data_IF_516723266370
#
_entry.id   IF_516723266370
#
_cell.length_a   1.000
_cell.length_b   1.000
_cell.length_c   1.000
_cell.angle_alpha   90.00
_cell.angle_beta   90.00
_cell.angle_gamma   90.00
#
_symmetry.space_group_name_H-M   'P 1'
#
loop_
_entity.id
_entity.type
_entity.pdbx_description
1 polymer ?
#
# COMPACT_ATOMS: atom_id res chain seq x y z
N UNK A 1 -11.14 -6.39 -5.60
CA UNK A 1 -10.26 -6.71 -6.47
C UNK A 1 -10.73 -6.52 -7.60
N UNK A 2 -11.30 -6.86 -8.45
CA UNK A 2 -11.99 -6.26 -9.77
C UNK A 2 -11.64 -5.05 -10.36
N UNK A 3 -12.28 -4.51 -9.36
CA UNK A 3 -11.87 -2.69 -10.10
C UNK A 3 -10.58 -2.29 -10.01
N UNK A 4 -9.74 -2.94 -8.98
CA UNK A 4 -8.50 -2.34 -8.67
C UNK A 4 -7.44 -2.36 -9.70
N UNK A 5 -7.60 -3.53 -10.42
CA UNK A 5 -6.47 -4.28 -11.34
C UNK A 5 -6.37 -3.14 -12.27
N UNK A 6 -8.03 -2.74 -13.16
CA UNK A 6 -7.70 -1.57 -14.15
C UNK A 6 -7.38 -0.63 -13.60
N UNK A 7 -7.72 -0.19 -12.57
CA UNK A 7 -7.21 1.50 -12.28
C UNK A 7 -5.55 1.65 -12.08
N UNK A 8 -5.24 0.07 -11.47
CA UNK A 8 -3.68 0.07 -10.70
C UNK A 8 -2.81 -0.35 -12.31
N UNK A 9 -3.27 -0.90 -13.35
CA UNK A 9 -2.87 -0.66 -14.82
C UNK A 9 -2.74 0.43 -15.58
N UNK A 10 -4.05 0.87 -15.38
CA UNK A 10 -4.34 1.96 -16.30
C UNK A 10 -3.42 3.41 -15.77
N UNK A 11 -3.07 3.45 -14.48
CA UNK A 11 -2.17 4.23 -13.46
C UNK A 11 -0.58 4.04 -14.28
N UNK A 12 -0.25 2.58 -13.65
CA UNK A 12 0.79 2.20 -14.37
C UNK A 12 1.58 2.53 -15.81
N UNK A 13 0.33 2.13 -16.53
CA UNK A 13 0.65 2.55 -18.37
C UNK A 13 0.89 4.43 -18.15
N UNK A 14 0.08 5.14 -17.44
CA UNK A 14 -0.24 6.46 -17.81
C UNK A 14 1.14 7.14 -16.91
N UNK A 15 1.52 6.42 -16.12
CA UNK A 15 3.09 6.87 -15.10
C UNK A 15 4.39 6.91 -16.44
N UNK A 16 4.46 5.56 -17.08
CA UNK A 16 5.34 5.52 -18.02
C UNK A 16 5.15 6.13 -19.22
N UNK A 17 4.20 6.36 -20.02
CA UNK A 17 3.77 6.94 -21.42
C UNK A 17 3.68 8.11 -20.96
N UNK A 18 3.56 9.45 -20.09
CA UNK A 18 3.58 10.77 -20.12
C UNK A 18 4.83 10.97 -19.55
N UNK A 19 5.26 11.27 -20.17
CA UNK A 19 6.57 12.32 -20.79
C UNK A 19 6.95 13.18 -20.14
N UNK A 20 5.88 14.15 -19.58
CA UNK A 20 6.02 15.06 -19.21
C UNK A 20 6.08 14.35 -17.08
N UNK A 21 6.28 13.33 -16.45
CA UNK A 21 6.49 12.95 -15.58
C UNK A 21 7.92 12.73 -15.53
N UNK A 22 8.30 12.65 -16.44
CA UNK A 22 9.79 11.74 -16.60
C UNK A 22 10.68 13.30 -15.89
N UNK A 23 11.51 12.81 -14.76
CA UNK A 23 12.22 13.69 -14.39
C UNK A 23 11.71 15.14 -13.30
N UNK A 24 10.32 14.97 -13.42
CA UNK A 24 9.48 15.50 -12.32
C UNK A 24 9.83 15.58 -10.94
N UNK A 25 10.50 16.50 -10.36
CA UNK A 25 10.43 16.31 -8.68
C UNK A 25 9.14 16.66 -8.39
N UNK A 26 8.73 15.68 -7.42
CA UNK A 26 7.38 15.56 -6.83
C UNK A 26 7.77 16.31 -5.16
N UNK A 27 9.02 15.56 -4.71
CA UNK A 27 9.35 15.79 -2.87
C UNK A 27 10.79 15.57 -2.47
N UNK A 28 11.50 16.32 -1.66
CA UNK A 28 12.38 16.49 -1.13
C UNK A 28 13.61 15.70 -2.01
N UNK A 29 13.25 13.80 -1.80
CA UNK A 29 14.07 12.81 -2.40
C UNK A 29 13.71 12.07 -3.42
N UNK A 30 12.44 12.30 -3.81
CA UNK A 30 11.17 12.01 -5.03
C UNK A 30 12.33 12.83 -6.07
N UNK A 31 13.32 12.75 -6.76
CA UNK A 31 13.36 13.24 -8.27
C UNK A 31 13.02 12.79 -9.54
N UNK A 32 12.31 12.02 -9.76
CA UNK A 32 11.52 11.40 -10.78
C UNK A 32 10.93 10.55 -10.24
N UNK A 33 9.67 10.83 -11.06
CA UNK A 33 7.66 9.88 -10.50
C UNK A 33 7.80 8.71 -11.40
N UNK A 34 8.71 8.47 -12.38
CA UNK A 34 8.67 7.40 -13.75
C UNK A 34 9.91 6.42 -13.24
N UNK A 35 11.08 6.90 -12.00
CA UNK A 35 11.96 6.09 -11.56
C UNK A 35 11.86 5.14 -10.51
N UNK A 36 12.10 4.53 -9.71
CA UNK A 36 12.33 3.77 -8.77
C UNK A 36 12.78 5.00 -7.66
N UNK A 37 11.89 4.67 -5.93
CA UNK A 37 12.37 5.37 -4.97
C UNK A 37 14.09 5.33 -4.78
N UNK A 38 14.80 6.11 -5.03
CA UNK A 38 16.37 6.21 -4.68
C UNK A 38 16.35 5.94 -3.20
N UNK A 39 15.73 6.23 -2.32
CA UNK A 39 16.18 5.97 -0.78
C UNK A 39 15.01 4.91 0.15
N UNK A 40 14.13 4.36 -0.99
CA UNK A 40 13.26 3.49 -0.20
C UNK A 40 11.86 3.93 0.55
N UNK A 41 11.64 4.83 1.00
CA UNK A 41 11.48 5.53 2.21
C UNK A 41 9.77 5.29 1.60
N UNK A 42 9.60 5.55 0.00
CA UNK A 42 8.24 4.86 -0.05
C UNK A 42 7.51 3.59 0.25
N UNK A 43 8.57 2.39 -0.32
CA UNK A 43 8.27 0.93 -0.50
C UNK A 43 8.05 0.53 1.40
N UNK A 44 9.05 1.29 2.44
CA UNK A 44 8.96 1.06 3.71
C UNK A 44 7.83 1.61 4.61
N UNK A 45 7.48 2.75 4.08
CA UNK A 45 6.22 3.44 4.41
C UNK A 45 4.64 3.04 4.14
N UNK A 46 4.82 1.89 2.91
CA UNK A 46 3.44 1.27 2.87
C UNK A 46 3.75 0.38 2.98
N UNK A 47 4.64 -0.97 3.74
CA UNK A 47 4.77 -1.94 4.54
C UNK A 47 4.54 -1.53 5.81
N UNK A 48 4.38 0.02 6.34
CA UNK A 48 4.34 -0.07 8.29
C UNK A 48 2.37 0.45 8.20
N UNK A 49 2.38 1.30 7.15
CA UNK A 49 0.64 1.28 6.03
C UNK A 49 -0.06 -0.09 6.25
N UNK A 50 0.62 -1.18 5.69
CA UNK A 50 -0.30 -2.65 5.56
C UNK A 50 -0.31 -2.62 7.00
N UNK A 51 1.08 -2.91 7.92
CA UNK A 51 0.99 -3.42 9.17
C UNK A 51 0.05 -2.94 10.06
N UNK A 52 0.20 -1.58 10.04
CA UNK A 52 -1.09 -0.85 10.54
C UNK A 52 -2.61 -1.66 10.02
N UNK A 53 -2.83 -1.48 9.20
CA UNK A 53 -4.50 -1.89 8.36
C UNK A 53 -4.73 -3.45 9.08
N UNK A 54 -3.24 -4.30 9.29
CA UNK A 54 -3.52 -5.79 9.28
C UNK A 54 -3.84 -5.57 11.18
N UNK A 55 -2.90 -4.48 11.96
CA UNK A 55 -3.03 -4.95 12.99
C UNK A 55 -4.52 -4.15 13.69
N UNK A 56 -5.39 -3.38 12.90
CA UNK A 56 -6.96 -3.60 12.93
C UNK A 56 -7.62 -4.04 12.74
N UNK A 57 -7.36 -4.77 11.32
CA UNK A 57 -8.19 -6.42 10.88
C UNK A 57 -8.27 -7.46 11.90
N UNK A 58 -9.27 -7.57 12.51
CA UNK A 58 -9.53 -9.12 13.39
C UNK A 58 -8.74 -10.16 12.05
N UNK A 59 -8.00 -10.99 13.03
CA UNK A 59 -7.60 -12.18 12.47
C UNK A 59 -8.66 -13.24 11.95
N UNK A 60 -8.93 -14.36 11.18
CA UNK A 60 -9.90 -15.13 10.63
C UNK A 60 -9.78 -15.89 11.78
N UNK A 61 -11.30 -16.26 12.60
CA UNK A 61 -10.76 -17.37 13.67
C UNK A 61 -10.86 -18.89 12.90
N UNK A 62 -10.04 -19.39 12.88
CA UNK A 62 -9.51 -20.65 12.80
C UNK A 62 -8.85 -20.69 11.90
N UNK A 63 -7.83 -19.74 11.44
CA UNK A 63 -6.74 -20.13 10.62
C UNK A 63 -4.98 -20.50 11.82
N UNK A 64 -5.00 -21.14 10.74
CA UNK A 64 -3.44 -22.19 11.20
C UNK A 64 -2.72 -21.22 11.33
N UNK A 65 -1.17 -21.75 12.37
CA UNK A 65 -0.74 -21.05 12.69
C UNK A 65 0.36 -20.71 11.91
N UNK A 66 0.46 -21.38 10.92
CA UNK A 66 1.57 -21.03 9.47
C UNK A 66 0.76 -20.05 8.03
N UNK A 67 -0.81 -19.94 8.44
CA UNK A 67 -0.99 -18.87 7.65
C UNK A 67 -1.09 -17.83 8.27
N UNK A 68 -1.07 -17.26 9.45
CA UNK A 68 -1.17 -16.30 11.06
C UNK A 68 0.56 -15.82 10.63
N UNK A 69 1.50 -16.52 10.44
CA UNK A 69 2.96 -15.85 10.01
C UNK A 69 3.00 -15.49 8.89
N UNK A 70 3.07 -16.05 7.23
CA UNK A 70 2.81 -15.62 6.31
C UNK A 70 2.05 -13.63 6.58
N UNK A 71 0.46 -13.88 7.35
CA UNK A 71 0.58 -12.62 7.06
C UNK A 71 1.13 -11.49 7.38
N UNK A 72 1.78 -11.46 8.93
CA UNK A 72 3.05 -11.06 9.19
C UNK A 72 3.72 -10.52 8.16
N UNK A 73 4.45 -11.61 7.46
CA UNK A 73 5.63 -11.22 6.89
C UNK A 73 5.21 -10.25 4.73
N UNK A 74 4.00 -10.62 5.07
CA UNK A 74 3.46 -10.23 4.04
C UNK A 74 3.75 -8.96 3.42
N UNK A 75 3.76 -7.72 4.19
CA UNK A 75 4.29 -6.16 3.91
C UNK A 75 5.42 -5.98 3.59
N UNK A 76 5.90 -6.54 3.81
CA UNK A 76 7.40 -7.00 4.11
C UNK A 76 8.18 -7.46 2.42
N UNK A 77 7.23 -8.43 2.60
CA UNK A 77 7.79 -9.11 0.98
C UNK A 77 6.95 -8.45 -0.13
N UNK A 78 5.43 -7.29 -0.47
CA UNK A 78 5.36 -6.75 -1.08
C UNK A 78 6.30 -5.28 -1.16
N UNK A 79 6.44 -4.77 -0.08
CA UNK A 79 7.56 -3.26 -0.04
C UNK A 79 8.57 -4.17 -0.67
N UNK A 80 9.21 -5.14 -0.81
CA UNK A 80 10.84 -5.74 -1.39
C UNK A 80 10.21 -5.72 -3.21
N UNK A 81 9.10 -5.82 -3.50
CA UNK A 81 8.63 -5.90 -5.16
C UNK A 81 8.29 -4.60 -5.17
N UNK A 82 8.16 -3.32 -4.60
CA UNK A 82 7.65 -2.33 -4.69
C UNK A 82 9.08 -1.26 -4.73
N UNK A 83 10.31 -1.31 -4.27
CA UNK A 83 11.35 -1.54 -4.67
C UNK A 83 11.87 -1.12 -6.00
N UNK A 84 11.64 -1.86 -6.87
CA UNK A 84 11.74 -1.84 -8.24
C UNK A 84 10.21 -1.46 -9.13
N UNK A 85 9.57 -0.85 -8.45
CA UNK A 85 8.29 -0.32 -9.36
C UNK A 85 8.67 1.41 -9.04
N UNK A 86 7.94 1.98 -10.02
CA UNK A 86 7.73 3.68 -10.32
C UNK A 86 7.58 4.18 -8.92
N UNK A 87 7.84 5.17 -8.89
CA UNK A 87 7.62 6.17 -7.76
C UNK A 87 6.33 6.53 -7.19
N UNK A 88 6.09 6.98 -8.26
CA UNK A 88 4.54 7.52 -8.46
C UNK A 88 3.36 6.60 -8.51
N UNK A 89 4.19 5.24 -8.80
CA UNK A 89 2.88 4.23 -8.15
C UNK A 89 2.92 4.17 -7.23
N UNK A 90 4.02 4.06 -6.49
CA UNK A 90 4.48 3.49 -4.83
C UNK A 90 3.67 4.55 -4.09
N UNK A 91 4.04 5.69 -4.56
CA UNK A 91 3.37 7.11 -3.73
C UNK A 91 1.71 7.41 -3.85
N UNK A 92 1.05 6.79 -5.19
CA UNK A 92 -0.05 6.36 -5.15
C UNK A 92 -0.80 5.22 -4.25
N UNK A 93 0.14 4.17 -4.05
CA UNK A 93 -0.40 2.89 -3.38
C UNK A 93 -0.22 3.45 -2.11
N UNK A 94 0.97 4.19 -1.25
CA UNK A 94 0.52 5.00 -0.15
C UNK A 94 -0.61 5.85 0.41
N UNK A 95 -0.39 6.78 -0.86
CA UNK A 95 -1.63 7.90 -0.44
C UNK A 95 -2.62 6.79 -0.25
N UNK A 96 -3.30 5.89 -1.32
CA UNK A 96 -4.83 5.34 -1.34
C UNK A 96 -4.93 4.15 -0.02
N UNK A 97 -3.82 3.75 0.47
CA UNK A 97 -3.53 2.62 1.84
C UNK A 97 -4.04 3.84 3.23
N UNK A 98 -3.20 4.83 2.99
CA UNK A 98 -3.69 5.58 4.16
C UNK A 98 -4.96 6.35 4.49
N UNK A 99 -5.27 6.88 3.04
CA UNK A 99 -6.61 6.61 2.78
C UNK A 99 -7.85 6.00 3.73
N UNK A 100 -7.73 4.85 2.96
CA UNK A 100 -8.34 3.75 3.23
C UNK A 100 -8.62 3.21 5.04
N UNK A 101 -7.18 3.75 5.68
CA UNK A 101 -6.60 3.08 6.92
C UNK A 101 -7.47 4.08 7.63
N UNK A 102 -7.73 5.77 7.20
CA UNK A 102 -7.95 6.38 7.91
C UNK A 102 -10.14 6.11 7.99
N UNK A 103 -10.43 5.81 6.67
CA UNK A 103 -11.67 5.30 6.71
C UNK A 103 -12.21 4.57 7.50
N UNK A 104 -10.92 2.95 7.26
CA UNK A 104 -11.55 2.03 8.21
C UNK A 104 -11.47 2.53 9.57
N UNK A 105 -10.57 3.32 10.01
CA UNK A 105 -10.35 3.85 11.30
C UNK A 105 -11.80 4.31 12.10
N UNK A 106 -11.95 5.73 11.20
CA UNK A 106 -13.56 6.31 11.27
C UNK A 106 -14.68 5.51 11.26
N UNK A 107 -14.93 4.47 10.80
CA UNK A 107 -15.77 3.31 10.29
C UNK A 107 -15.10 2.63 12.24
N UNK A 108 -14.31 2.40 12.23
CA UNK A 108 -14.43 1.52 13.43
C UNK A 108 -15.03 2.34 15.07
N UNK A 109 -14.26 3.84 14.65
CA UNK A 109 -14.93 4.87 16.22
C UNK A 109 -16.67 4.76 15.49
N UNK A 110 -17.21 4.82 14.33
CA UNK A 110 -18.56 5.17 14.25
C UNK A 110 -19.61 3.76 14.80
N UNK A 111 -18.76 2.66 14.09
CA UNK A 111 -19.69 1.39 14.19
C UNK A 111 -19.04 0.15 15.22
N UNK A 112 -18.18 0.37 15.92
CA UNK A 112 -17.34 0.02 16.58
C UNK A 112 -16.73 -1.05 15.94
N UNK A 113 -15.66 -1.83 16.39
CA UNK A 113 -14.66 -2.62 15.50
C UNK A 113 -15.60 -4.10 15.86
N UNK A 114 -16.04 -4.98 15.01
CA UNK A 114 -16.39 -6.60 14.81
C UNK A 114 -16.08 -6.95 15.99
N UNK A 115 -16.58 -7.13 16.75
CA UNK A 115 -16.31 -7.82 17.82
C UNK A 115 -15.97 -9.01 17.35
N UNK A 116 -14.74 -10.42 17.93
CA UNK A 116 -14.83 -11.55 17.64
C UNK A 116 -15.76 -12.16 17.85
N UNK A 117 -17.08 -12.14 17.93
CA UNK A 117 -18.09 -12.60 18.33
C UNK A 117 -18.85 -13.62 17.10
N UNK A 118 -17.73 -14.72 16.50
CA UNK A 118 -18.60 -16.07 16.51
C UNK A 118 -17.56 -17.04 16.65
#
# INVERSE_FOLDING_TARGET
MLLQLPVFISFFFCLRESVELRHESFFFWIQDLSAPDPLFILPVLFAGLMYLTQKLNPQPPGMDPTQAQVMKFMPIMIAGIFVIMPSGLVLYSVANSGISLVQQRAMYKKYGAPSSEV
#
